data_IF_735119304592
#
_entry.id   IF_735119304592
#
_cell.length_a   1.000
_cell.length_b   1.000
_cell.length_c   1.000
_cell.angle_alpha   90.00
_cell.angle_beta   90.00
_cell.angle_gamma   90.00
#
_symmetry.space_group_name_H-M   'P 1'
#
loop_
_entity.id
_entity.type
_entity.pdbx_description
1 polymer ?
#
# COMPACT_ATOMS: atom_id res chain seq x y z
N UNK A 1 -2.87 8.09 -2.29
CA UNK A 1 -3.51 7.28 -2.34
C UNK A 1 -5.21 7.52 -2.67
N UNK A 2 -5.60 7.09 -3.63
CA UNK A 2 -6.90 7.27 -3.88
C UNK A 2 -7.92 6.74 -3.31
N UNK A 3 -7.89 5.92 -2.33
CA UNK A 3 -8.79 4.74 -1.93
C UNK A 3 -9.94 4.32 -2.98
N UNK A 4 -10.96 3.71 -2.27
CA UNK A 4 -12.50 3.50 -3.40
C UNK A 4 -13.00 4.42 -4.46
N UNK A 5 -11.86 5.26 -4.91
CA UNK A 5 -12.25 6.45 -5.96
C UNK A 5 -11.33 6.25 -7.76
N UNK A 6 -12.85 6.98 -8.33
CA UNK A 6 -11.90 7.31 -10.06
C UNK A 6 -13.20 6.18 -10.45
N UNK A 7 -12.79 6.69 -11.61
CA UNK A 7 -13.04 5.80 -12.76
C UNK A 7 -12.15 6.62 -13.89
N UNK A 8 -12.51 5.63 -15.21
CA UNK A 8 -11.31 5.64 -16.69
C UNK A 8 -11.06 7.00 -16.92
N UNK A 9 -12.08 8.13 -16.65
CA UNK A 9 -11.88 9.36 -17.44
C UNK A 9 -11.23 10.48 -16.19
N UNK A 10 -11.37 10.14 -14.76
CA UNK A 10 -10.53 10.86 -13.85
C UNK A 10 -9.38 10.23 -13.51
N UNK A 11 -9.08 9.52 -13.54
CA UNK A 11 -8.21 8.51 -13.69
C UNK A 11 -7.10 8.79 -15.23
N UNK A 12 -7.39 9.00 -16.73
CA UNK A 12 -6.77 9.59 -17.32
C UNK A 12 -6.82 11.27 -17.12
N UNK A 13 -7.68 12.06 -16.44
CA UNK A 13 -7.41 13.43 -16.12
C UNK A 13 -6.10 13.42 -15.15
N UNK A 14 -6.03 13.28 -14.45
CA UNK A 14 -5.00 12.34 -13.26
C UNK A 14 -3.69 12.32 -13.85
N UNK A 15 -3.26 11.33 -14.66
CA UNK A 15 -2.48 11.17 -16.02
C UNK A 15 -2.26 11.68 -16.20
N UNK A 16 -3.19 12.89 -17.31
CA UNK A 16 -2.28 14.40 -17.78
C UNK A 16 -1.71 14.79 -16.96
N UNK A 17 -2.91 15.70 -15.73
CA UNK A 17 -2.33 16.52 -15.61
C UNK A 17 -0.85 15.89 -14.87
N UNK A 18 -0.33 15.23 -14.00
CA UNK A 18 0.89 14.52 -13.28
C UNK A 18 1.88 14.89 -14.50
N UNK A 19 1.44 14.08 -15.58
CA UNK A 19 3.33 13.58 -16.26
C UNK A 19 2.92 14.98 -17.35
N UNK A 20 2.29 16.08 -17.12
CA UNK A 20 2.43 17.24 -18.16
C UNK A 20 3.00 18.52 -16.71
N UNK A 21 2.99 18.04 -15.49
CA UNK A 21 3.73 19.11 -14.77
C UNK A 21 5.30 18.53 -14.47
N UNK A 22 5.82 19.93 -14.08
CA UNK A 22 7.23 19.72 -13.56
C UNK A 22 7.42 19.25 -12.41
N UNK A 23 8.05 18.34 -12.34
CA UNK A 23 8.20 17.78 -11.11
C UNK A 23 9.71 17.54 -10.52
N UNK A 24 10.21 17.59 -9.49
CA UNK A 24 11.90 17.22 -9.53
C UNK A 24 12.12 16.12 -9.55
N UNK A 25 12.89 15.58 -10.29
CA UNK A 25 13.64 14.37 -10.13
C UNK A 25 14.01 13.86 -9.24
N UNK A 26 13.99 14.44 -8.48
CA UNK A 26 15.03 13.68 -7.23
C UNK A 26 13.37 12.85 -5.79
N UNK A 27 12.09 13.38 -6.28
CA UNK A 27 11.11 12.51 -5.41
C UNK A 27 10.37 11.49 -6.49
N UNK A 28 10.47 10.63 -5.56
CA UNK A 28 9.55 9.08 -5.79
C UNK A 28 8.10 9.42 -5.48
N UNK A 29 7.57 9.30 -6.42
CA UNK A 29 5.76 9.39 -7.08
C UNK A 29 5.54 7.90 -6.54
N UNK A 30 4.63 7.91 -5.68
CA UNK A 30 3.86 6.62 -5.93
C UNK A 30 2.29 6.81 -5.45
N UNK A 31 1.25 6.11 -6.51
CA UNK A 31 -0.10 6.21 -6.94
C UNK A 31 -0.85 5.01 -6.35
N UNK A 32 -1.61 5.13 -5.29
CA UNK A 32 -1.77 4.16 -4.53
C UNK A 32 -3.40 4.11 -5.51
N UNK A 33 -3.72 2.89 -6.42
CA UNK A 33 -4.75 2.14 -7.11
C UNK A 33 -6.20 1.10 -7.04
N UNK A 34 -6.88 1.33 -6.74
CA UNK A 34 -8.11 0.40 -6.86
C UNK A 34 -7.09 -0.36 -8.03
N UNK A 35 -7.85 -1.65 -7.04
CA UNK A 35 -7.50 -3.19 -8.21
C UNK A 35 -7.56 -3.03 -9.31
N UNK A 36 -8.74 -2.90 -9.66
CA UNK A 36 -9.89 -2.62 -11.05
C UNK A 36 -9.04 -2.06 -12.12
N UNK A 37 -8.49 -0.80 -11.74
CA UNK A 37 -7.88 0.00 -12.66
C UNK A 37 -6.23 0.03 -12.38
N UNK A 38 -5.78 -0.75 -11.46
CA UNK A 38 -3.91 -0.62 -11.80
C UNK A 38 -3.17 -1.04 -13.13
N UNK A 39 -3.66 -2.07 -14.19
CA UNK A 39 -3.49 -2.33 -15.23
C UNK A 39 -3.34 -0.96 -16.11
N UNK A 40 -4.78 -0.45 -16.26
CA UNK A 40 -4.81 0.96 -16.66
C UNK A 40 -4.19 1.87 -16.40
N UNK A 41 -3.76 2.42 -15.15
CA UNK A 41 -2.50 3.51 -14.41
C UNK A 41 -1.58 3.05 -14.75
N UNK A 42 -0.92 1.95 -15.18
CA UNK A 42 0.45 1.32 -15.87
C UNK A 42 0.70 1.84 -17.02
N UNK A 43 -0.69 1.61 -18.18
CA UNK A 43 -0.53 2.42 -19.39
C UNK A 43 -0.66 3.45 -19.77
N UNK A 44 -1.56 4.77 -18.66
CA UNK A 44 -1.16 5.68 -18.60
C UNK A 44 -0.44 6.62 -18.63
N UNK A 45 0.58 6.15 -16.93
CA UNK A 45 1.42 6.69 -16.41
C UNK A 45 3.05 6.22 -17.06
N UNK A 46 4.12 6.87 -16.86
CA UNK A 46 5.51 6.63 -17.15
C UNK A 46 5.73 5.92 -16.21
N UNK A 47 7.07 5.04 -16.75
CA UNK A 47 7.81 4.38 -15.49
C UNK A 47 8.31 5.06 -14.17
N UNK A 48 8.27 6.37 -14.21
CA UNK A 48 8.55 7.60 -12.95
C UNK A 48 7.80 7.38 -12.31
N UNK A 49 6.51 6.66 -12.23
CA UNK A 49 5.36 7.15 -11.34
C UNK A 49 5.35 5.13 -11.13
N UNK A 50 5.58 5.30 -9.52
CA UNK A 50 5.12 4.14 -8.92
C UNK A 50 3.81 3.83 -9.30
N UNK A 51 3.07 2.48 -9.21
CA UNK A 51 1.54 2.34 -8.71
C UNK A 51 2.09 1.63 -7.73
N UNK A 52 1.13 1.57 -6.91
CA UNK A 52 0.51 1.01 -5.43
C UNK A 52 -0.52 0.28 -5.26
N UNK A 53 -0.79 -1.15 -5.39
CA UNK A 53 -1.99 -1.55 -5.02
C UNK A 53 -2.10 -1.00 -3.33
N UNK A 54 -3.40 -1.11 -3.44
CA UNK A 54 -4.22 -0.40 -2.05
C UNK A 54 -4.30 -1.54 -1.01
N UNK A 55 -3.92 -2.83 -1.09
CA UNK A 55 -3.73 -4.27 -0.06
C UNK A 55 -3.18 -5.52 -1.22
N UNK A 56 -3.16 -6.42 -0.04
CA UNK A 56 -2.56 -7.93 -1.21
C UNK A 56 -2.50 -9.08 0.30
N UNK A 57 -2.32 -9.90 0.08
CA UNK A 57 -2.48 -10.96 0.52
C UNK A 57 -1.69 -11.77 1.13
N UNK A 58 -1.22 -12.67 2.19
CA UNK A 58 -0.18 -12.71 2.74
C UNK A 58 0.57 -14.40 2.12
N UNK A 59 0.06 -14.79 1.49
CA UNK A 59 0.38 -16.25 0.27
C UNK A 59 0.24 -16.30 -0.98
N UNK A 60 0.98 -16.46 -1.66
CA UNK A 60 1.07 -16.63 -2.99
C UNK A 60 -0.11 -16.86 -4.11
N UNK A 61 -0.74 -17.88 -3.67
CA UNK A 61 -2.05 -18.37 -4.02
C UNK A 61 -2.59 -19.01 -3.12
N UNK A 62 -4.20 -19.23 -3.16
CA UNK A 62 -4.78 -20.35 -2.23
C UNK A 62 -6.13 -20.02 -2.92
N UNK A 63 -6.98 -21.07 -2.02
CA UNK A 63 -8.60 -20.44 -1.53
C UNK A 63 -8.83 -19.08 -0.77
N UNK A 64 -8.53 -18.35 -1.21
CA UNK A 64 -8.88 -16.81 -0.92
C UNK A 64 -9.62 -16.25 -2.04
N UNK A 65 -10.65 -16.14 -2.31
CA UNK A 65 -11.52 -15.58 -3.14
C UNK A 65 -11.56 -14.11 -3.19
N UNK A 66 -12.00 -13.09 -3.92
CA UNK A 66 -11.38 -12.10 -3.50
C UNK A 66 -10.37 -11.16 -3.20
N UNK A 67 -9.30 -11.89 -2.73
CA UNK A 67 -7.94 -11.58 -2.20
C UNK A 67 -7.24 -11.66 -3.88
N UNK A 68 -5.83 -10.68 -3.66
CA UNK A 68 -4.83 -10.67 -4.60
C UNK A 68 -3.19 -10.64 -3.75
N UNK A 69 -2.33 -11.71 -4.86
CA UNK A 69 -1.09 -11.79 -4.27
C UNK A 69 -0.21 -10.87 -4.56
N UNK A 70 0.79 -11.07 -4.33
CA UNK A 70 1.85 -9.76 -3.96
C UNK A 70 2.74 -10.00 -5.60
N UNK A 71 2.69 -11.28 -6.00
CA UNK A 71 3.24 -11.77 -7.52
C UNK A 71 2.31 -11.58 -8.47
N UNK A 72 0.94 -11.24 -8.14
CA UNK A 72 -0.49 -11.23 -9.75
C UNK A 72 0.03 -9.25 -9.61
N UNK A 73 0.80 -8.89 -8.48
CA UNK A 73 0.25 -7.52 -8.61
C UNK A 73 2.18 -7.24 -9.45
N UNK A 74 2.69 -7.63 -9.18
CA UNK A 74 4.15 -7.53 -9.84
C UNK A 74 3.68 -8.29 -11.54
N UNK A 75 3.31 -8.61 -11.61
CA UNK A 75 2.93 -9.22 -13.09
C UNK A 75 2.18 -7.93 -13.66
N UNK A 76 1.14 -7.04 -13.22
CA UNK A 76 0.98 -6.29 -13.48
C UNK A 76 1.83 -4.76 -13.72
N UNK A 77 2.98 -4.58 -13.25
CA UNK A 77 4.03 -3.79 -13.04
C UNK A 77 3.40 -2.88 -12.04
N UNK A 78 2.82 -3.16 -10.59
CA UNK A 78 2.42 -2.47 -9.65
C UNK A 78 3.81 -3.05 -8.84
N UNK A 79 4.53 -1.97 -8.39
CA UNK A 79 5.69 -2.30 -7.77
C UNK A 79 5.67 -2.00 -6.29
N UNK A 80 4.73 -1.63 -5.73
CA UNK A 80 4.54 -1.30 -4.29
C UNK A 80 3.20 -1.69 -3.67
N UNK A 81 2.75 -1.64 -2.35
CA UNK A 81 1.65 -1.96 -1.96
C UNK A 81 1.38 -1.25 -0.59
N UNK A 82 0.51 -0.69 -0.31
CA UNK A 82 -0.38 -0.38 1.48
C UNK A 82 -0.67 -0.95 1.78
N UNK A 83 0.18 -1.43 2.85
CA UNK A 83 -0.48 -2.56 3.81
C UNK A 83 -0.59 -1.63 5.23
N UNK A 84 -1.74 -2.22 6.43
CA UNK A 84 -1.96 -1.44 7.55
C UNK A 84 -2.71 -0.29 7.33
N UNK A 85 -3.66 -0.04 6.62
CA UNK A 85 -4.16 1.24 5.89
C UNK A 85 -5.54 1.45 7.28
N UNK A 86 -5.39 2.55 7.81
CA UNK A 86 -6.29 2.55 9.04
C UNK A 86 -7.79 1.81 8.86
N UNK A 87 -8.51 2.37 7.69
CA UNK A 87 -9.91 1.64 6.65
C UNK A 87 -9.68 0.34 7.29
N UNK A 88 -8.28 -0.57 6.77
CA UNK A 88 -8.40 -2.14 7.12
C UNK A 88 -7.95 -2.25 7.89
N UNK A 89 -7.69 -1.81 9.33
CA UNK A 89 -7.57 -2.02 10.33
C UNK A 89 -8.46 -2.11 11.59
N UNK A 90 -9.39 -0.87 11.53
CA UNK A 90 -11.03 -0.42 12.82
C UNK A 90 -12.62 -0.87 11.67
N UNK A 91 -11.79 -0.78 9.82
CA UNK A 91 -13.41 -1.43 9.17
C UNK A 91 -13.48 -2.44 9.32
N UNK A 92 -11.70 -3.02 8.43
CA UNK A 92 -12.29 -4.53 7.92
C UNK A 92 -11.83 -5.31 9.23
N UNK A 93 -11.09 -5.28 10.37
CA UNK A 93 -10.20 -5.62 11.82
C UNK A 93 -9.26 -6.30 11.07
N UNK A 94 -8.78 -6.07 10.51
CA UNK A 94 -7.21 -6.57 9.88
C UNK A 94 -6.14 -6.45 11.58
N UNK A 95 -5.75 -7.63 11.68
CA UNK A 95 -4.89 -7.68 13.08
C UNK A 95 -3.46 -7.22 12.78
N UNK A 96 -3.15 -6.80 13.49
CA UNK A 96 -1.13 -6.25 13.28
C UNK A 96 -0.34 -7.52 13.01
N UNK A 97 -0.54 -8.83 13.22
CA UNK A 97 0.06 -9.95 12.80
C UNK A 97 -0.23 -10.76 11.31
N UNK A 98 -2.03 -10.46 10.91
CA UNK A 98 -2.01 -10.24 9.24
C UNK A 98 -1.22 -9.48 8.63
N UNK A 99 -1.36 -8.02 9.18
CA UNK A 99 -0.63 -7.03 7.79
C UNK A 99 1.09 -7.25 8.26
N UNK A 100 1.81 -8.13 9.63
CA UNK A 100 3.04 -8.04 9.30
C UNK A 100 3.07 -9.02 8.87
N UNK A 101 2.17 -10.17 8.52
CA UNK A 101 2.49 -11.09 7.60
C UNK A 101 2.62 -10.82 5.93
N UNK A 102 1.61 -10.07 5.76
CA UNK A 102 1.24 -9.49 4.54
C UNK A 102 2.37 -8.32 4.34
N UNK A 103 2.89 -8.04 4.46
CA UNK A 103 4.03 -6.96 4.80
C UNK A 103 5.48 -7.93 4.11
N UNK A 104 5.74 -8.85 5.23
CA UNK A 104 6.99 -9.81 4.86
C UNK A 104 6.73 -10.47 3.72
N UNK A 105 5.47 -10.78 3.67
CA UNK A 105 5.61 -11.79 1.94
C UNK A 105 5.49 -10.75 0.88
N UNK A 106 4.81 -9.46 0.69
CA UNK A 106 5.05 -8.25 -0.39
C UNK A 106 6.17 -8.08 -0.38
N UNK A 107 7.62 -7.97 0.02
CA UNK A 107 8.47 -7.68 0.29
C UNK A 107 9.53 -8.95 -0.35
N UNK A 108 9.10 -10.00 0.18
CA UNK A 108 9.18 -11.30 0.01
C UNK A 108 9.45 -11.72 -2.03
N UNK A 109 8.38 -11.04 -2.32
CA UNK A 109 7.95 -11.27 -3.54
C UNK A 109 8.34 -9.82 -4.39
N UNK A 110 9.31 -9.09 -3.88
CA UNK A 110 10.38 -7.93 -4.27
C UNK A 110 9.45 -6.72 -4.59
N UNK A 111 8.05 -6.31 -4.16
CA UNK A 111 7.11 -6.11 -3.70
C UNK A 111 8.04 -4.41 -2.98
N UNK A 112 7.55 -3.05 -3.07
CA UNK A 112 7.87 -2.56 -2.09
C UNK A 112 6.71 -2.13 -1.28
N UNK A 113 6.67 -1.79 0.14
CA UNK A 113 5.57 -1.22 1.49
C UNK A 113 5.96 -0.19 1.51
N UNK A 114 4.22 0.19 1.46
CA UNK A 114 4.21 1.47 2.44
C UNK A 114 3.39 0.99 3.75
N UNK A 115 3.92 0.99 4.93
CA UNK A 115 3.54 0.21 5.94
C UNK A 115 3.21 1.13 6.67
N UNK A 116 1.34 1.63 7.09
CA UNK A 116 0.76 2.67 7.47
C UNK A 116 0.62 1.86 9.49
N UNK A 117 0.72 3.10 9.86
CA UNK A 117 0.68 2.82 11.35
C UNK A 117 -0.29 3.87 11.95
N UNK A 118 -1.04 4.40 12.91
CA UNK A 118 -1.28 4.82 13.82
C UNK A 118 -2.69 4.70 14.32
N UNK A 119 -3.00 5.73 15.55
CA UNK A 119 -4.62 5.36 16.99
C UNK A 119 -5.26 6.17 16.19
N UNK A 120 -6.14 5.40 17.07
CA UNK A 120 -7.66 6.27 16.83
C UNK A 120 -8.23 7.48 17.65
N UNK A 121 -8.92 8.40 17.21
CA UNK A 121 -9.03 9.27 17.90
C UNK A 121 -9.03 9.79 19.57
N UNK A 122 -9.96 8.31 19.79
CA UNK A 122 -10.14 7.73 21.37
C UNK A 122 -8.76 7.34 21.88
N UNK A 123 -8.08 6.55 21.27
CA UNK A 123 -6.52 6.42 21.73
C UNK A 123 -6.10 7.22 21.85
N UNK A 124 -5.88 8.55 20.96
CA UNK A 124 -4.72 9.87 20.73
C UNK A 124 -5.73 10.54 22.22
N UNK A 125 -6.64 11.02 22.39
CA UNK A 125 -7.75 11.35 23.59
C UNK A 125 -7.28 10.76 24.67
N UNK A 126 -6.92 9.33 25.01
CA UNK A 126 -6.80 8.36 26.01
C UNK A 126 -5.18 8.88 26.05
N UNK A 127 -4.50 9.46 25.24
CA UNK A 127 -3.11 9.80 25.38
C UNK A 127 -2.05 8.69 25.15
N UNK A 128 -3.08 7.55 24.53
CA UNK A 128 -2.09 6.07 24.01
C UNK A 128 -1.71 6.06 22.68
N UNK A 129 -1.19 7.52 21.71
CA UNK A 129 -0.53 7.50 20.26
C UNK A 129 0.58 6.68 20.54
N UNK A 130 1.50 6.50 21.41
CA UNK A 130 2.80 6.17 20.94
C UNK A 130 3.07 4.95 21.43
N UNK A 131 1.57 4.42 22.37
CA UNK A 131 1.77 3.06 22.97
C UNK A 131 1.29 2.28 21.63
N UNK A 132 0.42 2.91 21.18
CA UNK A 132 -0.18 2.34 19.83
C UNK A 132 0.46 2.29 18.47
N UNK A 133 1.16 2.65 17.82
CA UNK A 133 2.19 3.40 16.69
C UNK A 133 3.32 2.48 17.30
N UNK A 134 3.81 2.29 18.79
CA UNK A 134 5.40 1.36 18.96
C UNK A 134 4.68 0.03 18.47
N UNK A 135 3.22 -0.43 19.29
CA UNK A 135 2.76 -1.89 18.95
C UNK A 135 3.15 -2.19 17.68
N UNK A 136 2.40 -1.02 16.45
CA UNK A 136 1.96 -1.35 15.23
C UNK A 136 3.24 -1.81 14.31
N UNK A 137 4.49 -0.99 15.01
CA UNK A 137 5.19 -0.90 14.33
C UNK A 137 6.66 -1.95 15.20
N UNK A 138 6.13 -2.68 15.99
CA UNK A 138 7.07 -3.73 16.23
C UNK A 138 6.36 -4.87 15.74
N UNK A 139 4.31 -5.20 15.62
CA UNK A 139 4.51 -6.22 14.42
C UNK A 139 5.21 -6.40 13.57
N UNK A 140 5.21 -5.10 12.67
CA UNK A 140 5.84 -5.21 11.16
C UNK A 140 7.14 -5.34 11.71
N UNK A 141 8.50 -5.03 12.66
CA UNK A 141 9.69 -5.30 13.25
C UNK A 141 10.29 -6.66 13.27
N UNK A 142 8.85 -7.84 13.70
CA UNK A 142 8.79 -9.02 14.21
C UNK A 142 9.01 -9.96 12.97
N UNK A 143 8.66 -9.49 11.61
CA UNK A 143 8.79 -10.40 10.36
C UNK A 143 9.43 -9.35 9.48
N UNK A 144 9.74 -8.45 9.38
CA UNK A 144 10.46 -7.53 8.43
C UNK A 144 12.08 -7.13 9.03
N UNK A 145 13.19 -7.45 8.68
CA UNK A 145 14.26 -7.73 8.83
C UNK A 145 15.28 -6.26 7.68
N UNK A 146 14.69 -6.36 6.90
CA UNK A 146 15.31 -5.29 6.14
C UNK A 146 14.36 -4.28 5.93
N UNK A 147 14.92 -2.81 5.90
CA UNK A 147 13.84 -1.93 5.59
C UNK A 147 14.22 -0.99 4.57
N UNK A 148 14.91 -1.41 3.58
CA UNK A 148 15.29 -0.54 2.81
C UNK A 148 13.94 -0.65 1.52
N UNK A 149 13.40 -1.24 1.80
CA UNK A 149 12.25 -1.25 0.44
C UNK A 149 10.63 -1.24 1.30
N UNK A 150 11.14 -0.12 2.59
CA UNK A 150 9.73 -0.02 3.54
C UNK A 150 9.74 1.17 3.52
N UNK A 151 8.28 1.87 3.30
CA UNK A 151 8.15 3.80 3.87
C UNK A 151 6.91 3.41 5.25
N UNK A 152 7.45 3.93 6.11
CA UNK A 152 6.25 4.15 7.33
C UNK A 152 5.68 5.25 6.42
N UNK A 153 4.05 5.15 7.08
CA UNK A 153 3.22 6.31 6.84
C UNK A 153 1.95 6.08 8.08
#
# INVERSE_FOLDING_TARGET
NWKMNGDKQSICEIAKNLTGATLDDNTEIVLGCPFVYISYARELFPAKFNIAAQNCYKVPKGAFTGEVSPAMLKDICANWVILGHSERRHVFNEPDALIAEKAAHALEEGLKVIACIGETLEEREASKTEKVVASQMAAYAKTIKDWTNVVVA
#
